data_IF_992950540144
#
_entry.id   IF_992950540144
#
_cell.length_a   1.000
_cell.length_b   1.000
_cell.length_c   1.000
_cell.angle_alpha   90.00
_cell.angle_beta   90.00
_cell.angle_gamma   90.00
#
_symmetry.space_group_name_H-M   'P 1'
#
loop_
_entity.id
_entity.type
_entity.pdbx_description
1 polymer ?
#
# COMPACT_ATOMS: atom_id res chain seq x y z
N UNK A 1 -0.06 -14.32 -19.90
CA UNK A 1 0.22 -13.60 -18.77
C UNK A 1 -0.25 -14.62 -17.31
N UNK A 2 0.80 -14.13 -16.90
CA UNK A 2 0.89 -15.15 -15.42
C UNK A 2 0.44 -13.85 -14.08
N UNK A 3 -0.02 -13.89 -13.33
CA UNK A 3 -0.46 -13.34 -11.94
C UNK A 3 -0.13 -13.53 -10.89
N UNK A 4 0.98 -13.27 -10.11
CA UNK A 4 1.11 -13.91 -8.75
C UNK A 4 -0.03 -13.32 -8.01
N UNK A 5 -0.57 -13.53 -6.84
CA UNK A 5 -1.64 -13.36 -6.05
C UNK A 5 -0.93 -13.70 -4.65
N UNK A 6 -0.22 -11.91 -3.59
CA UNK A 6 0.18 -12.62 -2.33
C UNK A 6 -0.93 -11.92 -1.42
N UNK A 7 -1.78 -12.73 -0.48
CA UNK A 7 -2.78 -12.08 0.09
C UNK A 7 -2.08 -12.16 1.77
N UNK A 8 -1.87 -10.84 2.55
CA UNK A 8 -1.00 -10.66 3.83
C UNK A 8 -1.83 -10.29 4.70
N UNK A 9 -2.03 -10.91 5.62
CA UNK A 9 -3.39 -10.71 7.16
C UNK A 9 -2.49 -10.21 8.16
N UNK A 10 -3.86 -9.96 9.03
CA UNK A 10 -3.58 -8.90 10.27
C UNK A 10 -2.58 -10.09 11.03
N UNK A 11 -2.87 -11.39 10.95
CA UNK A 11 -2.04 -12.21 11.84
C UNK A 11 -0.15 -12.48 11.10
N UNK A 12 0.38 -11.36 10.46
CA UNK A 12 1.18 -11.52 9.51
C UNK A 12 1.72 -12.60 8.93
N UNK A 13 0.76 -13.22 8.07
CA UNK A 13 0.53 -14.76 7.37
C UNK A 13 0.81 -14.05 5.74
N UNK A 14 1.17 -14.50 5.51
CA UNK A 14 1.04 -14.35 3.81
C UNK A 14 0.89 -15.75 3.07
N UNK A 15 -0.31 -15.87 2.18
CA UNK A 15 -0.65 -16.53 1.29
C UNK A 15 -0.63 -16.31 -0.02
N UNK A 16 0.15 -17.36 -1.21
CA UNK A 16 0.62 -17.04 -2.31
C UNK A 16 -0.30 -17.85 -3.40
N UNK A 17 -0.50 -17.60 -4.66
CA UNK A 17 -1.45 -18.12 -4.98
C UNK A 17 -1.02 -17.69 -6.80
N UNK A 18 -0.66 -18.43 -7.84
CA UNK A 18 -0.55 -18.22 -9.41
C UNK A 18 -1.55 -18.28 -9.95
N UNK A 19 -2.19 -17.47 -10.91
CA UNK A 19 -3.18 -17.70 -11.99
C UNK A 19 -2.69 -17.43 -12.94
N UNK A 20 -2.37 -18.32 -13.80
CA UNK A 20 -2.21 -18.19 -15.29
C UNK A 20 -3.49 -18.21 -16.38
N UNK A 21 -4.74 -18.67 -16.11
CA UNK A 21 -5.56 -18.94 -16.68
C UNK A 21 -6.24 -17.85 -16.97
N UNK A 22 -6.55 -16.71 -18.49
CA UNK A 22 -6.87 -15.96 -19.39
C UNK A 22 -8.05 -15.18 -18.64
N UNK A 23 -8.97 -16.06 -18.84
CA UNK A 23 -10.52 -15.65 -17.91
C UNK A 23 -10.42 -14.92 -16.60
N UNK A 24 -9.60 -15.81 -16.25
CA UNK A 24 -9.69 -15.15 -14.19
C UNK A 24 -8.36 -13.97 -14.23
N UNK A 25 -8.00 -14.09 -15.23
CA UNK A 25 -6.61 -12.77 -15.43
C UNK A 25 -7.77 -11.72 -15.52
N UNK A 26 -8.51 -11.85 -16.48
CA UNK A 26 -9.67 -10.56 -16.88
C UNK A 26 -10.48 -10.25 -15.56
N UNK A 27 -11.38 -11.16 -15.16
CA UNK A 27 -11.87 -11.06 -13.98
C UNK A 27 -11.26 -10.52 -13.21
N UNK A 28 -9.95 -10.89 -12.44
CA UNK A 28 -8.76 -9.99 -11.54
C UNK A 28 -8.28 -8.55 -11.80
N UNK A 29 -8.60 -8.48 -13.42
CA UNK A 29 -8.08 -6.72 -13.69
C UNK A 29 -9.17 -6.00 -13.24
N UNK A 30 -10.33 -6.34 -13.54
CA UNK A 30 -12.02 -6.02 -13.56
C UNK A 30 -12.05 -5.70 -11.76
N UNK A 31 -11.24 -6.63 -10.87
CA UNK A 31 -11.93 -6.67 -9.59
C UNK A 31 -10.51 -5.56 -8.83
N UNK A 32 -9.71 -5.48 -9.58
CA UNK A 32 -8.38 -4.46 -9.69
C UNK A 32 -9.01 -2.96 -10.09
N UNK A 33 -9.98 -2.82 -10.67
CA UNK A 33 -10.46 -1.49 -11.29
C UNK A 33 -12.02 -0.83 -10.26
N UNK A 34 -12.09 -2.06 -9.38
CA UNK A 34 -12.98 -1.76 -8.47
C UNK A 34 -12.47 -1.65 -6.99
N UNK A 35 -10.73 -1.59 -6.77
CA UNK A 35 -10.01 -1.91 -5.62
C UNK A 35 -10.54 -1.02 -4.25
N UNK A 36 -11.15 0.12 -4.93
CA UNK A 36 -11.70 1.06 -3.42
C UNK A 36 -12.73 0.05 -2.85
N UNK A 37 -13.10 -0.98 -3.13
CA UNK A 37 -14.37 -1.65 -2.25
C UNK A 37 -13.34 -3.41 -2.01
N UNK A 38 -11.77 -3.40 -2.02
CA UNK A 38 -11.26 -4.52 -2.09
C UNK A 38 -11.17 -4.84 -0.40
N UNK A 39 -11.12 -4.06 0.76
CA UNK A 39 -11.00 -4.30 1.99
C UNK A 39 -12.16 -4.31 2.57
N UNK A 40 -13.75 -3.90 1.73
CA UNK A 40 -14.96 -4.10 1.96
C UNK A 40 -16.02 -5.40 1.92
N UNK A 41 -16.98 -5.56 2.39
CA UNK A 41 -18.13 -6.33 1.88
C UNK A 41 -17.32 -7.92 2.01
N UNK A 42 -17.95 -8.70 1.02
CA UNK A 42 -18.12 -10.08 0.79
C UNK A 42 -16.55 -10.51 0.93
N UNK A 43 -16.21 -11.94 1.98
CA UNK A 43 -15.03 -12.19 1.66
C UNK A 43 -14.19 -12.36 0.53
N UNK A 44 -13.21 -12.40 0.71
CA UNK A 44 -11.97 -13.01 -0.65
C UNK A 44 -11.95 -14.32 -0.96
N UNK A 45 -12.55 -14.85 -2.03
CA UNK A 45 -12.25 -16.23 -1.87
C UNK A 45 -11.45 -16.51 -3.10
N UNK A 46 -10.40 -17.61 -2.64
CA UNK A 46 -8.94 -18.12 -3.48
C UNK A 46 -9.77 -18.96 -4.13
N UNK A 47 -10.23 -20.15 -5.18
CA UNK A 47 -10.30 -20.99 -5.19
C UNK A 47 -9.28 -21.80 -6.28
N UNK A 48 -9.03 -23.44 -6.03
CA UNK A 48 -8.47 -24.00 -6.96
C UNK A 48 -8.73 -25.34 -7.06
N UNK A 49 -8.45 -26.07 -7.70
CA UNK A 49 -9.11 -27.89 -7.55
C UNK A 49 -8.76 -28.11 -6.70
N UNK A 50 -7.12 -28.06 -5.78
CA UNK A 50 -6.75 -28.46 -4.80
C UNK A 50 -7.91 -28.07 -3.50
N UNK A 51 -7.89 -26.62 -3.25
CA UNK A 51 -8.99 -26.15 -1.98
C UNK A 51 -9.02 -24.47 -2.52
N UNK A 52 -10.25 -24.80 -1.13
CA UNK A 52 -10.73 -23.31 -1.55
C UNK A 52 -10.32 -22.28 -0.26
N UNK A 53 -9.87 -21.42 -0.45
CA UNK A 53 -9.01 -20.61 0.56
C UNK A 53 -10.40 -19.60 0.82
N UNK A 54 -10.76 -18.94 2.52
CA UNK A 54 -11.69 -17.79 2.27
C UNK A 54 -10.86 -17.02 3.56
N UNK A 55 -10.95 -15.77 2.93
CA UNK A 55 -10.57 -14.57 3.73
C UNK A 55 -11.20 -13.68 4.08
N UNK A 56 -11.23 -13.44 5.36
CA UNK A 56 -12.56 -11.94 5.95
C UNK A 56 -11.76 -10.91 5.42
N UNK A 57 -12.02 -9.88 4.55
CA UNK A 57 -11.55 -8.87 4.23
C UNK A 57 -10.90 -7.64 5.13
N UNK A 58 -11.23 -7.75 6.40
CA UNK A 58 -10.98 -6.69 7.46
C UNK A 58 -10.08 -7.47 8.42
N UNK A 59 -9.66 -8.79 8.06
CA UNK A 59 -8.07 -9.40 8.71
C UNK A 59 -7.06 -9.35 7.13
N UNK A 60 -7.39 -8.38 6.31
CA UNK A 60 -6.55 -8.47 5.17
C UNK A 60 -5.49 -7.28 5.91
N UNK A 61 -4.04 -7.20 5.53
CA UNK A 61 -3.24 -5.77 5.92
C UNK A 61 -3.06 -5.38 4.27
N UNK A 62 -2.15 -6.88 3.36
CA UNK A 62 -2.60 -6.03 1.83
C UNK A 62 -2.58 -7.04 1.28
N UNK A 63 -2.82 -6.97 -0.06
CA UNK A 63 -3.06 -7.79 -1.51
C UNK A 63 -1.77 -7.84 -2.80
N UNK A 64 -1.33 -8.26 -2.89
CA UNK A 64 -0.65 -8.06 -4.02
C UNK A 64 -0.60 -8.77 -5.20
N UNK A 65 -0.76 -8.08 -5.98
CA UNK A 65 -0.46 -8.81 -7.70
C UNK A 65 0.70 -8.69 -8.60
N UNK A 66 1.43 -9.21 -8.37
CA UNK A 66 2.92 -9.37 -8.93
C UNK A 66 2.88 -9.84 -10.55
N UNK A 67 3.34 -9.17 -11.69
CA UNK A 67 2.95 -9.44 -13.25
C UNK A 67 4.03 -8.44 -14.03
N UNK A 68 4.89 -9.02 -14.82
CA UNK A 68 5.26 -8.63 -15.53
C UNK A 68 5.09 -7.17 -16.46
N UNK A 69 3.62 -7.16 -16.67
CA UNK A 69 3.15 -5.96 -16.91
C UNK A 69 2.80 -4.98 -15.90
N UNK A 70 2.98 -3.75 -16.30
CA UNK A 70 2.48 -2.55 -15.13
C UNK A 70 1.03 -2.72 -15.12
N UNK A 71 0.65 -3.16 -13.75
CA UNK A 71 -0.63 -2.87 -13.35
C UNK A 71 -1.49 -1.70 -13.11
N UNK A 72 -0.67 -0.65 -12.48
CA UNK A 72 -1.02 0.47 -11.84
C UNK A 72 -2.19 1.39 -12.99
N UNK A 73 -2.37 0.99 -14.32
CA UNK A 73 -3.25 1.68 -15.11
C UNK A 73 -4.62 0.73 -14.39
N UNK A 74 -4.71 -0.04 -13.99
CA UNK A 74 -5.88 -0.56 -13.45
C UNK A 74 -6.52 -0.60 -12.43
N UNK A 75 -5.51 0.29 -11.42
CA UNK A 75 -5.95 0.77 -10.01
C UNK A 75 -6.25 2.29 -10.16
N UNK A 76 -7.62 2.69 -9.49
CA UNK A 76 -7.70 3.61 -9.14
C UNK A 76 -6.65 4.57 -8.19
N UNK A 77 -5.98 5.29 -8.81
CA UNK A 77 -4.93 6.14 -7.56
C UNK A 77 -5.38 7.83 -7.40
N UNK A 78 -6.29 7.59 -6.09
CA UNK A 78 -6.75 8.78 -5.80
C UNK A 78 -5.66 9.97 -4.75
N UNK A 79 -4.30 9.91 -5.13
CA UNK A 79 -3.19 10.22 -4.36
C UNK A 79 -2.63 11.07 -5.33
N UNK A 80 -2.02 12.23 -5.09
CA UNK A 80 -1.03 13.07 -5.59
C UNK A 80 0.39 12.71 -5.16
N UNK A 81 1.13 11.41 -4.53
CA UNK A 81 2.00 10.85 -4.40
C UNK A 81 2.01 9.05 -4.81
N UNK A 82 2.83 8.80 -5.43
CA UNK A 82 3.25 7.57 -5.75
C UNK A 82 4.15 6.23 -4.66
N UNK A 83 3.47 5.73 -4.11
CA UNK A 83 4.26 4.51 -3.21
C UNK A 83 4.97 3.43 -4.21
N UNK A 84 5.93 3.23 -3.70
CA UNK A 84 6.90 1.97 -4.36
C UNK A 84 7.32 1.13 -3.01
N UNK A 85 7.29 0.25 -3.22
CA UNK A 85 7.90 -0.79 -1.99
C UNK A 85 9.51 -0.70 -2.00
N UNK A 86 10.59 -1.24 -0.98
CA UNK A 86 11.37 -0.78 -1.14
C UNK A 86 11.95 -2.16 -1.14
N UNK A 87 12.81 -2.68 -1.96
CA UNK A 87 13.68 -3.31 -1.73
C UNK A 87 14.46 -3.92 -0.57
N UNK A 88 15.04 -5.21 0.10
CA UNK A 88 15.97 -5.34 1.07
C UNK A 88 16.71 -4.60 0.62
N UNK A 89 17.69 -4.78 -0.25
CA UNK A 89 18.62 -4.35 -0.76
C UNK A 89 18.88 -2.57 -0.69
N UNK A 90 18.16 -2.05 -1.19
CA UNK A 90 17.15 -0.73 -0.98
C UNK A 90 17.42 -0.04 0.64
N UNK A 91 16.72 -0.77 1.52
CA UNK A 91 16.88 -0.77 3.08
C UNK A 91 17.68 -1.02 3.41
N UNK A 92 18.77 -1.77 3.10
CA UNK A 92 20.05 -1.76 3.74
C UNK A 92 20.85 -0.44 3.34
N UNK A 93 20.42 0.69 2.78
CA UNK A 93 20.86 1.56 2.33
C UNK A 93 20.72 2.77 3.80
N UNK A 94 21.57 3.41 3.90
CA UNK A 94 20.93 4.88 4.17
C UNK A 94 19.98 5.78 3.53
N UNK A 95 18.63 5.86 3.86
CA UNK A 95 18.01 6.64 3.10
C UNK A 95 18.06 8.04 3.00
N UNK A 96 18.06 8.87 2.08
CA UNK A 96 18.15 10.09 1.95
C UNK A 96 17.26 10.92 1.16
N UNK A 97 15.89 11.16 1.63
CA UNK A 97 15.34 12.14 1.37
C UNK A 97 15.16 13.48 1.22
N UNK A 98 14.15 13.74 0.67
CA UNK A 98 14.12 15.69 0.67
C UNK A 98 12.63 16.22 0.11
N UNK A 99 12.83 17.27 0.54
CA UNK A 99 11.30 18.49 0.59
C UNK A 99 12.23 19.57 -0.24
N UNK A 100 11.62 19.33 -1.84
CA UNK A 100 12.13 20.44 -2.77
C UNK A 100 11.19 21.32 -3.41
N UNK A 101 11.04 22.98 -2.93
CA UNK A 101 9.73 23.18 -3.59
C UNK A 101 8.19 22.83 -3.42
N UNK A 102 7.73 22.50 -4.42
CA UNK A 102 6.42 21.55 -4.09
C UNK A 102 6.60 19.79 -4.67
N UNK A 103 7.65 19.44 -4.60
CA UNK A 103 8.46 17.98 -4.57
C UNK A 103 9.17 17.51 -3.72
N UNK A 104 8.33 16.48 -3.13
CA UNK A 104 9.14 15.16 -2.17
C UNK A 104 9.42 13.85 -2.35
N UNK A 105 10.53 13.15 -2.06
CA UNK A 105 11.07 12.29 -1.97
C UNK A 105 11.17 11.39 -0.61
N UNK A 106 10.69 10.67 0.14
CA UNK A 106 10.70 10.46 1.35
C UNK A 106 10.45 8.72 1.91
N UNK A 107 10.53 8.09 2.50
CA UNK A 107 10.17 6.74 2.71
C UNK A 107 9.22 6.76 3.80
N UNK A 108 8.40 6.10 3.80
CA UNK A 108 6.78 5.84 4.56
C UNK A 108 6.96 4.40 4.91
N UNK A 109 7.05 4.22 6.17
CA UNK A 109 7.05 2.99 6.79
C UNK A 109 5.56 2.56 7.36
N UNK A 110 5.11 1.65 6.65
CA UNK A 110 3.52 1.45 7.08
C UNK A 110 3.47 0.33 8.02
N UNK A 111 3.16 0.45 9.74
CA UNK A 111 3.38 -0.57 10.04
C UNK A 111 1.83 -1.18 10.50
N UNK A 112 1.44 -2.34 10.57
CA UNK A 112 0.24 -2.97 10.87
C UNK A 112 0.05 -3.82 11.76
N UNK A 113 -1.39 -3.86 11.83
CA UNK A 113 -1.92 -5.38 13.24
C UNK A 113 -1.15 -6.89 13.03
N UNK A 114 -0.68 -7.67 13.57
CA UNK A 114 0.03 -8.55 13.16
C UNK A 114 1.64 -8.31 13.08
N UNK A 115 2.13 -7.44 12.90
CA UNK A 115 3.67 -6.48 12.74
C UNK A 115 4.04 -7.13 10.92
N UNK A 116 3.10 -7.37 10.39
CA UNK A 116 3.46 -6.73 8.90
C UNK A 116 3.74 -5.40 9.28
N UNK A 117 5.26 -5.25 8.15
CA UNK A 117 5.94 -3.95 7.97
C UNK A 117 6.20 -3.74 6.18
N UNK A 118 5.56 -2.61 5.98
CA UNK A 118 5.67 -2.31 4.51
C UNK A 118 6.30 -0.80 4.39
N UNK A 119 7.78 -0.91 3.55
CA UNK A 119 8.78 -0.13 3.44
C UNK A 119 8.09 0.29 2.12
N UNK A 120 7.94 1.87 2.24
CA UNK A 120 7.64 2.39 0.59
C UNK A 120 8.77 3.41 0.53
N UNK A 121 8.96 3.47 -0.80
CA UNK A 121 9.50 4.78 -0.94
C UNK A 121 8.29 6.10 -1.44
N UNK A 122 7.92 7.01 -1.40
CA UNK A 122 6.96 7.77 -1.59
C UNK A 122 7.49 9.50 -2.34
N UNK A 123 6.87 9.28 -3.28
CA UNK A 123 7.36 10.37 -4.67
C UNK A 123 5.97 10.99 -4.35
N UNK A 124 6.29 12.68 -5.02
CA UNK A 124 4.74 13.35 -4.94
C UNK A 124 4.65 15.02 -4.98
N UNK A 125 3.86 15.83 -5.55
CA UNK A 125 4.09 16.80 -5.40
C UNK A 125 2.91 17.29 -3.92
N UNK A 126 3.37 18.20 -3.36
CA UNK A 126 2.95 18.84 -2.42
C UNK A 126 2.45 19.73 -3.44
N UNK A 127 0.90 19.88 -3.02
CA UNK A 127 0.14 21.20 -3.37
C UNK A 127 0.14 22.19 -2.22
N UNK A 128 0.51 23.23 -2.54
CA UNK A 128 0.29 24.36 -1.75
C UNK A 128 -1.38 24.91 -1.38
N UNK A 129 -1.66 24.25 -0.88
CA UNK A 129 -3.34 25.01 0.41
C UNK A 129 -2.91 24.51 1.63
N UNK A 130 -2.51 25.23 2.77
CA UNK A 130 -2.36 25.08 3.90
C UNK A 130 -3.15 24.89 4.88
N UNK A 131 -4.30 24.71 4.58
CA UNK A 131 -5.64 23.55 4.81
C UNK A 131 -5.45 22.80 4.73
N UNK A 132 -5.17 22.23 3.59
CA UNK A 132 -4.87 20.18 2.71
C UNK A 132 -4.33 19.75 3.82
N UNK A 133 -3.10 20.29 4.32
CA UNK A 133 -1.60 19.82 4.48
C UNK A 133 -1.82 18.99 5.72
N UNK A 134 -2.73 19.85 6.86
CA UNK A 134 -3.00 19.32 7.98
C UNK A 134 -3.93 17.60 7.77
N UNK A 135 -4.70 17.85 7.07
CA UNK A 135 -5.60 17.15 6.55
C UNK A 135 -5.06 15.86 6.14
N UNK A 136 -4.07 15.83 5.29
CA UNK A 136 -3.43 14.54 4.44
C UNK A 136 -3.14 13.40 5.75
N UNK A 137 -2.03 13.91 6.84
CA UNK A 137 -1.47 12.70 7.41
C UNK A 137 -2.50 11.63 8.06
N UNK A 138 -3.43 12.45 8.37
CA UNK A 138 -4.62 11.57 9.10
C UNK A 138 -5.33 10.84 7.90
N UNK A 139 -5.85 11.84 7.45
CA UNK A 139 -7.03 11.13 6.21
C UNK A 139 -6.38 10.02 5.57
N UNK A 140 -4.41 9.48 5.31
CA UNK A 140 -4.32 8.84 4.94
C UNK A 140 -5.16 7.01 5.41
N UNK A 141 -5.29 7.08 6.89
CA UNK A 141 -5.61 6.39 7.08
C UNK A 141 -7.36 6.23 7.25
N UNK A 142 -8.10 6.94 6.61
CA UNK A 142 -9.38 7.16 6.53
C UNK A 142 -10.02 6.60 5.34
N UNK A 143 -9.03 6.10 4.25
CA UNK A 143 -9.21 5.73 2.89
C UNK A 143 -9.33 4.64 2.93
N UNK A 144 -10.52 4.01 1.77
CA UNK A 144 -10.73 2.72 1.95
C UNK A 144 -9.55 1.62 1.37
N UNK A 145 -9.13 2.08 0.53
CA UNK A 145 -7.46 1.39 0.18
C UNK A 145 -6.85 2.22 -0.31
N UNK A 146 -5.43 1.67 -0.02
CA UNK A 146 -4.04 2.68 -0.38
C UNK A 146 -3.34 1.94 -1.87
N UNK A 147 -3.25 2.08 -2.84
CA UNK A 147 -1.92 1.50 -4.04
C UNK A 147 -0.88 2.00 -3.61
N UNK A 148 0.01 0.72 -4.30
CA UNK A 148 1.64 0.86 -4.18
C UNK A 148 1.94 -0.17 -5.23
N UNK A 149 3.23 0.30 -5.45
CA UNK A 149 3.96 -0.29 -6.99
C UNK A 149 5.01 -1.18 -5.96
N UNK A 150 4.65 -2.37 -6.73
CA UNK A 150 5.76 -3.33 -6.33
C UNK A 150 7.12 -3.37 -6.89
N UNK A 151 8.39 -3.84 -6.19
CA UNK A 151 9.55 -3.62 -7.22
C UNK A 151 10.33 -4.18 -8.52
N UNK A 152 9.56 -5.48 -8.69
CA UNK A 152 9.71 -6.36 -9.23
C UNK A 152 8.28 -6.05 -10.51
N UNK A 153 7.57 -5.51 -10.38
CA UNK A 153 6.52 -4.75 -11.31
C UNK A 153 4.85 -5.60 -10.97
N UNK A 154 3.88 -5.21 -11.26
CA UNK A 154 2.70 -5.27 -10.54
C UNK A 154 1.80 -4.30 -9.51
N UNK A 155 0.91 -4.37 -9.00
CA UNK A 155 0.50 -3.37 -7.77
C UNK A 155 0.26 -3.72 -6.63
N UNK A 156 0.59 -3.45 -5.55
CA UNK A 156 0.16 -3.64 -4.32
C UNK A 156 -1.36 -2.90 -3.92
N UNK A 157 -2.41 -3.09 -2.90
CA UNK A 157 -2.89 -3.03 -1.91
C UNK A 157 -2.80 -2.63 -0.72
N UNK A 158 -2.68 -2.01 0.27
CA UNK A 158 -2.81 -1.93 1.82
C UNK A 158 -4.05 -1.31 2.45
N UNK A 159 -4.73 -2.06 3.38
CA UNK A 159 -5.58 -1.69 3.84
C UNK A 159 -5.56 -0.79 5.39
N UNK A 160 -6.15 0.66 5.31
CA UNK A 160 -5.66 1.51 6.21
C UNK A 160 -6.08 1.23 7.10
N UNK A 161 -7.65 0.86 7.48
CA UNK A 161 -8.63 -0.02 9.00
C UNK A 161 -7.20 -1.06 9.55
N UNK A 162 -6.07 -1.50 9.01
CA UNK A 162 -5.30 -2.30 9.65
C UNK A 162 -3.83 -1.74 10.19
N UNK A 163 -3.81 -0.72 9.57
CA UNK A 163 -2.40 0.41 9.97
C UNK A 163 -2.58 0.80 11.36
N UNK A 164 -1.68 0.34 11.90
CA UNK A 164 -1.35 0.84 13.78
C UNK A 164 -0.70 2.23 13.29
N UNK A 165 0.39 2.65 12.25
CA UNK A 165 1.36 3.44 12.80
C UNK A 165 1.78 3.63 11.50
N UNK A 166 2.41 4.96 11.08
CA UNK A 166 3.74 4.61 9.77
C UNK A 166 4.13 5.69 10.45
N UNK A 167 5.52 5.76 9.65
CA UNK A 167 6.51 6.33 10.09
C UNK A 167 7.36 7.31 8.70
N UNK A 168 7.17 8.43 8.57
CA UNK A 168 8.07 9.31 7.72
C UNK A 168 9.48 9.24 7.96
N UNK A 169 10.34 9.67 6.98
CA UNK A 169 11.77 9.74 6.79
C UNK A 169 11.91 10.37 5.55
N UNK A 170 12.60 11.52 6.05
CA UNK A 170 13.19 12.62 6.91
C UNK A 170 11.58 12.81 7.23
N UNK A 171 11.55 13.69 8.88
CA UNK A 171 10.05 14.01 9.40
C UNK A 171 10.04 15.32 8.82
N UNK A 172 8.50 15.28 9.29
CA UNK A 172 8.10 16.33 8.17
C UNK A 172 7.68 17.60 9.38
N UNK A 173 8.11 19.00 8.60
CA UNK A 173 8.68 20.35 9.34
C UNK A 173 7.35 21.05 9.91
N UNK A 174 6.40 20.83 8.88
CA UNK A 174 5.04 21.10 8.96
C UNK A 174 3.98 20.45 9.50
N UNK A 175 4.35 20.14 11.27
CA UNK A 175 3.23 19.21 12.05
C UNK A 175 1.69 20.08 12.26
N UNK A 176 1.05 19.57 12.71
CA UNK A 176 -0.24 19.97 13.51
C UNK A 176 0.41 20.77 14.54
N UNK A 177 -0.38 21.71 14.99
CA UNK A 177 -0.50 22.83 15.83
C UNK A 177 -0.35 22.11 17.66
N UNK A 178 -1.18 20.79 17.46
CA UNK A 178 -1.33 19.87 18.57
C UNK A 178 -0.75 18.97 19.08
N UNK A 179 0.28 18.92 17.81
CA UNK A 179 1.24 17.38 17.86
C UNK A 179 2.54 17.49 18.98
N UNK A 180 3.10 16.76 19.21
CA UNK A 180 4.00 16.61 20.52
C UNK A 180 5.08 16.87 19.99
N UNK A 181 6.07 17.08 20.57
CA UNK A 181 7.35 16.76 19.77
C UNK A 181 7.96 16.17 21.16
N UNK A 182 8.91 15.28 20.44
CA UNK A 182 10.09 14.57 20.90
C UNK A 182 11.01 13.61 20.27
N UNK A 183 12.07 13.57 20.62
CA UNK A 183 13.13 12.69 20.32
C UNK A 183 12.89 11.35 20.13
N UNK A 184 12.86 9.98 18.93
CA UNK A 184 13.07 9.30 19.78
C UNK A 184 14.31 8.64 20.49
N UNK A 185 14.34 7.92 21.36
CA UNK A 185 15.56 7.36 22.28
C UNK A 185 15.84 5.94 21.86
#
# INVERSE_FOLDING_TARGET
MAIGITVITTANSARRFLQTDEAAIEQTLDSLRRSSQMFAGKPLIVGSEAQTEVFARASIACLEFAAAKDLSAYVASPLNLQLTVLTPEQLAEPFSGWFEGERFKVRIDFYFTGGHVLHTLAEGVRKAALAERLMNLTSFLDRPVMNYRLAQGGVGLMNPATIMRFVIFPGTDDLPRDAWLGEPA
#
